data_IF_615205408028
#
_entry.id   IF_615205408028
#
_cell.length_a   1.000
_cell.length_b   1.000
_cell.length_c   1.000
_cell.angle_alpha   90.00
_cell.angle_beta   90.00
_cell.angle_gamma   90.00
#
_symmetry.space_group_name_H-M   'P 1'
#
loop_
_entity.id
_entity.type
_entity.pdbx_description
1 polymer ?
#
# COMPACT_ATOMS: atom_id res chain seq x y z
N UNK A 1 14.78 -19.09 29.47
CA UNK A 1 13.13 -18.31 29.45
C UNK A 1 13.30 -17.23 28.61
N UNK A 2 12.46 -17.44 28.17
CA UNK A 2 11.67 -16.39 27.16
C UNK A 2 11.57 -14.83 28.03
N UNK A 3 11.86 -13.70 27.02
CA UNK A 3 11.54 -12.41 27.73
C UNK A 3 9.67 -12.03 28.01
N UNK A 4 9.39 -11.75 29.26
CA UNK A 4 8.19 -11.59 29.21
C UNK A 4 7.42 -10.38 27.93
N UNK A 5 6.41 -10.87 27.98
CA UNK A 5 5.82 -10.35 26.59
C UNK A 5 5.65 -9.02 26.56
N UNK A 6 5.23 -8.45 27.89
CA UNK A 6 5.47 -6.95 27.30
C UNK A 6 6.52 -6.13 27.72
N UNK A 7 7.48 -6.70 28.17
CA UNK A 7 9.23 -6.14 27.59
C UNK A 7 9.17 -6.95 26.07
N UNK A 8 8.81 -7.51 25.35
CA UNK A 8 8.60 -7.42 23.69
C UNK A 8 8.17 -6.62 22.77
N UNK A 9 6.34 -6.47 23.64
CA UNK A 9 6.33 -4.96 22.90
C UNK A 9 6.77 -3.33 22.75
N UNK A 10 7.46 -3.67 24.34
CA UNK A 10 7.69 -2.43 24.34
C UNK A 10 9.05 -2.30 23.75
N UNK A 11 9.88 -3.38 23.03
CA UNK A 11 11.05 -3.36 22.51
C UNK A 11 11.11 -3.41 20.77
N UNK A 12 9.51 -3.38 20.60
CA UNK A 12 9.20 -3.41 19.32
C UNK A 12 7.72 -2.30 19.14
N UNK A 13 7.59 -1.07 19.60
CA UNK A 13 6.64 -0.28 19.67
C UNK A 13 6.16 -0.07 18.21
N UNK A 14 6.41 -0.09 17.37
CA UNK A 14 5.82 0.61 16.23
C UNK A 14 5.26 -0.53 15.65
N UNK A 15 5.93 -1.72 15.29
CA UNK A 15 5.60 -3.51 14.74
C UNK A 15 4.04 -3.60 15.62
N UNK A 16 4.30 -3.37 17.31
CA UNK A 16 3.31 -3.20 18.04
C UNK A 16 2.06 -2.49 17.84
N UNK A 17 2.15 -1.20 17.67
CA UNK A 17 1.14 -0.41 17.48
C UNK A 17 0.49 -0.82 15.92
N UNK A 18 1.28 -1.03 14.86
CA UNK A 18 0.59 -1.14 13.72
C UNK A 18 -0.12 -2.86 13.57
N UNK A 19 0.49 -3.76 14.68
CA UNK A 19 -0.16 -4.94 14.39
C UNK A 19 -1.78 -4.86 15.29
N UNK A 20 -1.40 -3.59 16.42
CA UNK A 20 -2.91 -3.07 17.46
C UNK A 20 -3.71 -2.83 16.24
N UNK A 21 -3.60 -1.57 14.93
CA UNK A 21 -4.24 -0.74 14.54
C UNK A 21 -4.94 -1.76 13.25
N UNK A 22 -4.12 -2.72 12.58
CA UNK A 22 -4.44 -4.13 11.78
C UNK A 22 -5.58 -4.61 12.51
N UNK A 23 -5.66 -5.12 13.63
CA UNK A 23 -6.46 -6.08 14.40
C UNK A 23 -7.60 -5.05 14.49
N UNK A 24 -7.41 -3.98 15.22
CA UNK A 24 -9.03 -2.92 15.09
C UNK A 24 -9.89 -2.60 14.00
N UNK A 25 -8.77 -2.30 12.75
CA UNK A 25 -9.17 -2.45 11.69
C UNK A 25 -9.99 -3.48 10.99
N UNK A 26 -9.65 -4.61 11.43
CA UNK A 26 -10.20 -6.10 10.77
C UNK A 26 -11.71 -6.20 11.96
N UNK A 27 -11.62 -5.86 13.02
CA UNK A 27 -12.88 -6.57 13.79
C UNK A 27 -13.67 -5.20 13.28
N UNK A 28 -13.55 -4.07 13.07
CA UNK A 28 -14.71 -2.80 12.59
C UNK A 28 -15.08 -3.06 11.14
N UNK A 29 -14.65 -4.17 10.53
CA UNK A 29 -14.80 -4.45 9.13
C UNK A 29 -15.71 -5.53 9.04
N UNK A 30 -15.39 -6.80 10.10
CA UNK A 30 -15.74 -7.75 10.70
C UNK A 30 -17.22 -6.90 11.09
N UNK A 31 -16.94 -6.28 11.96
CA UNK A 31 -18.49 -6.07 13.02
C UNK A 31 -19.26 -5.18 11.95
N UNK A 32 -18.74 -4.36 11.23
CA UNK A 32 -19.81 -3.77 9.64
C UNK A 32 -20.54 -4.35 8.74
N UNK A 33 -18.82 -5.76 8.41
CA UNK A 33 -19.87 -6.94 7.33
C UNK A 33 -19.02 -5.84 6.08
N UNK A 34 -18.34 -5.37 6.17
CA UNK A 34 -18.10 -4.67 4.65
C UNK A 34 -16.94 -5.32 3.89
N UNK A 35 -17.30 -5.70 3.00
CA UNK A 35 -16.57 -6.52 1.43
C UNK A 35 -15.33 -5.98 1.04
N UNK A 36 -14.86 -6.93 0.40
CA UNK A 36 -13.69 -6.63 -0.70
C UNK A 36 -13.00 -4.99 -1.18
N UNK A 37 -14.06 -4.85 -2.02
CA UNK A 37 -14.79 -3.96 -3.20
C UNK A 37 -14.77 -2.57 -1.86
N UNK A 38 -15.10 -2.22 -0.69
CA UNK A 38 -15.10 -1.50 -0.09
C UNK A 38 -13.67 -1.19 0.44
N UNK A 39 -12.79 -1.76 0.46
CA UNK A 39 -12.03 -1.87 1.51
C UNK A 39 -10.07 -2.04 0.44
N UNK A 40 -10.38 -2.98 0.01
CA UNK A 40 -9.50 -2.79 -1.21
C UNK A 40 -8.46 -1.86 -2.33
N UNK A 41 -7.84 -2.14 -2.69
CA UNK A 41 -7.13 -1.58 -3.80
C UNK A 41 -7.17 -2.29 -5.20
N UNK A 42 -7.77 -1.68 -6.06
CA UNK A 42 -7.89 -2.32 -7.54
C UNK A 42 -7.20 -0.99 -8.87
N UNK A 43 -7.72 -1.79 -9.61
CA UNK A 43 -6.96 -0.82 -10.77
C UNK A 43 -8.38 -0.03 -11.05
N UNK A 44 -9.23 -0.28 -11.19
CA UNK A 44 -10.67 -0.04 -11.51
C UNK A 44 -10.68 1.60 -10.18
N UNK A 45 -10.96 0.78 -9.20
CA UNK A 45 -11.32 2.03 -8.11
C UNK A 45 -9.56 3.62 -8.31
N UNK A 46 -8.45 2.96 -8.52
CA UNK A 46 -7.50 4.00 -8.64
C UNK A 46 -7.58 4.90 -9.91
N UNK A 47 -8.23 4.13 -11.10
CA UNK A 47 -8.80 5.25 -12.13
C UNK A 47 -10.19 6.39 -11.90
N UNK A 48 -11.07 5.70 -10.85
CA UNK A 48 -11.74 6.72 -9.96
C UNK A 48 -11.44 7.81 -9.41
N UNK A 49 -10.10 7.52 -9.04
CA UNK A 49 -9.46 8.74 -8.13
C UNK A 49 -9.45 8.34 -6.79
N UNK A 50 -9.42 7.08 -6.21
CA UNK A 50 -9.64 6.44 -4.85
C UNK A 50 -8.24 6.13 -4.23
N UNK A 51 -7.25 7.15 -4.56
CA UNK A 51 -5.42 6.28 -4.63
C UNK A 51 -5.52 6.64 -3.08
N UNK A 52 -6.36 7.15 -2.07
CA UNK A 52 -6.45 6.49 -0.36
C UNK A 52 -6.47 5.09 -0.33
N UNK A 53 -6.60 4.56 -0.82
CA UNK A 53 -6.74 3.26 -0.68
C UNK A 53 -5.51 2.39 -1.27
N UNK A 54 -4.47 2.69 -1.53
CA UNK A 54 -2.93 2.54 -1.45
C UNK A 54 -2.69 2.37 0.10
N UNK A 55 -3.04 3.57 1.29
CA UNK A 55 -2.71 3.59 2.05
C UNK A 55 -3.67 2.41 3.10
N UNK A 56 -5.18 2.76 2.93
CA UNK A 56 -6.22 2.02 3.90
C UNK A 56 -5.97 0.35 3.66
N UNK A 57 -5.95 0.07 2.14
CA UNK A 57 -5.89 -1.71 1.60
C UNK A 57 -4.65 -2.57 2.52
N UNK A 58 -3.81 -1.41 2.39
CA UNK A 58 -2.84 -2.43 3.37
C UNK A 58 -2.65 -2.53 4.44
N UNK A 59 -3.63 -1.60 5.22
CA UNK A 59 -3.98 -2.05 6.57
C UNK A 59 -5.39 -3.08 6.47
N UNK A 60 -6.09 -3.56 6.06
CA UNK A 60 -6.97 -4.00 5.97
C UNK A 60 -7.00 -5.65 5.94
N UNK A 61 -7.33 -6.33 6.36
CA UNK A 61 -7.64 -7.98 5.98
C UNK A 61 -9.14 -8.13 6.40
N UNK A 62 -9.59 -9.06 5.42
CA UNK A 62 -10.73 -9.66 5.50
C UNK A 62 -11.46 -11.08 6.04
N UNK A 63 -10.08 -12.05 5.77
CA UNK A 63 -10.19 -12.96 7.37
C UNK A 63 -9.33 -12.75 8.48
N UNK A 64 -9.37 -13.71 9.40
CA UNK A 64 -8.75 -14.02 10.43
C UNK A 64 -7.42 -14.83 10.10
N UNK A 65 -7.11 -15.73 9.50
CA UNK A 65 -6.39 -16.10 9.07
C UNK A 65 -5.34 -15.38 8.28
N UNK A 66 -5.93 -14.58 7.60
CA UNK A 66 -4.98 -13.55 6.71
C UNK A 66 -4.40 -12.58 7.51
N UNK A 67 -5.70 -12.01 8.65
CA UNK A 67 -4.42 -11.39 10.00
C UNK A 67 -3.31 -11.86 10.56
N UNK A 68 -3.61 -12.99 10.83
CA UNK A 68 -3.03 -14.01 12.01
C UNK A 68 -1.76 -14.28 11.25
N UNK A 69 -1.59 -14.64 10.02
CA UNK A 69 -0.40 -14.80 8.80
C UNK A 69 0.36 -13.48 9.35
N UNK A 70 -0.32 -12.62 8.47
CA UNK A 70 0.96 -11.33 8.49
C UNK A 70 0.80 -10.72 10.21
N UNK A 71 0.45 -10.59 10.81
CA UNK A 71 1.39 -10.47 12.23
C UNK A 71 2.19 -11.11 12.77
N UNK A 72 1.69 -12.47 12.76
CA UNK A 72 2.83 -13.56 12.91
C UNK A 72 4.35 -12.96 12.13
N UNK A 73 4.15 -13.10 10.91
CA UNK A 73 5.22 -12.72 10.56
C UNK A 73 5.90 -11.20 10.71
N UNK A 74 4.96 -10.25 10.67
CA UNK A 74 5.19 -9.33 11.09
C UNK A 74 5.92 -8.70 12.34
N UNK A 75 5.44 -9.43 13.46
CA UNK A 75 6.14 -9.95 14.89
C UNK A 75 7.72 -10.70 14.93
N UNK A 76 7.86 -11.32 14.02
CA UNK A 76 8.74 -12.27 13.53
C UNK A 76 10.25 -11.17 13.19
N UNK A 77 9.88 -10.17 12.16
CA UNK A 77 10.64 -9.17 11.14
C UNK A 77 10.61 -7.93 12.21
N UNK A 78 9.78 -7.88 13.24
CA UNK A 78 9.92 -6.75 14.29
C UNK A 78 11.43 -6.43 15.03
N UNK A 79 12.53 -7.90 14.65
CA UNK A 79 13.76 -7.17 14.89
C UNK A 79 14.39 -6.09 14.49
N UNK A 80 13.79 -6.12 13.23
CA UNK A 80 14.46 -4.81 12.45
C UNK A 80 14.12 -3.35 13.17
N UNK A 81 13.24 -3.40 13.70
CA UNK A 81 12.42 -2.23 14.61
C UNK A 81 13.86 -2.01 15.88
N UNK A 82 14.31 -2.91 16.59
CA UNK A 82 15.10 -2.71 17.40
C UNK A 82 16.43 -2.16 17.57
N UNK A 83 16.69 -1.40 18.85
CA UNK A 83 17.72 -0.62 18.87
C UNK A 83 19.14 -2.02 18.85
N UNK A 84 20.16 -1.84 17.91
CA UNK A 84 20.96 -2.91 18.49
C UNK A 84 22.14 -3.25 17.41
N UNK A 85 22.93 -4.25 17.09
CA UNK A 85 23.64 -4.29 15.97
C UNK A 85 22.41 -4.91 14.28
N UNK A 86 21.38 -5.31 14.71
CA UNK A 86 20.81 -5.61 13.82
C UNK A 86 19.30 -4.55 13.55
N UNK A 87 18.78 -3.60 14.20
CA UNK A 87 17.50 -2.56 14.15
C UNK A 87 18.32 -1.56 14.36
N UNK A 88 16.97 -0.88 12.81
CA UNK A 88 17.25 0.09 12.87
C UNK A 88 16.54 1.86 13.23
N UNK A 89 16.08 1.27 14.57
CA UNK A 89 15.33 1.77 15.60
C UNK A 89 13.65 2.58 14.75
N UNK A 90 13.07 2.62 15.97
CA UNK A 90 11.65 3.15 15.58
C UNK A 90 11.30 4.06 14.22
N UNK A 91 12.11 5.42 14.26
CA UNK A 91 12.39 6.31 13.43
C UNK A 91 12.26 5.75 11.75
N UNK A 92 13.52 5.24 11.86
CA UNK A 92 14.07 4.64 10.58
C UNK A 92 12.97 4.04 9.82
N UNK A 93 12.53 2.49 11.41
CA UNK A 93 11.41 0.93 10.79
C UNK A 93 10.27 2.35 9.93
N UNK A 94 9.39 3.16 10.75
CA UNK A 94 8.11 4.00 10.21
C UNK A 94 8.52 4.16 8.89
N UNK A 95 9.87 4.84 8.40
CA UNK A 95 9.79 5.71 7.21
C UNK A 95 10.29 4.62 6.46
N UNK A 96 10.91 3.17 6.20
CA UNK A 96 10.83 2.60 5.37
C UNK A 96 9.21 1.69 5.18
N UNK A 97 8.89 1.81 5.86
CA UNK A 97 7.26 0.60 6.29
C UNK A 97 6.40 2.16 5.51
N UNK A 98 6.80 3.24 5.83
CA UNK A 98 5.77 4.30 5.17
C UNK A 98 6.74 4.01 3.40
N UNK A 99 7.16 4.07 3.14
CA UNK A 99 7.70 3.81 1.47
C UNK A 99 7.66 2.51 0.94
N UNK A 100 7.40 1.25 1.84
CA UNK A 100 6.91 0.15 1.66
C UNK A 100 5.43 0.15 1.08
N UNK A 101 4.86 0.66 2.05
CA UNK A 101 3.42 0.70 1.89
C UNK A 101 3.01 1.60 0.52
N UNK A 102 3.58 2.73 0.47
CA UNK A 102 3.24 3.89 -0.67
C UNK A 102 3.85 3.01 -1.90
N UNK A 103 4.92 2.77 -1.99
CA UNK A 103 5.79 2.77 -3.80
C UNK A 103 5.37 0.90 -4.04
N UNK A 104 4.92 0.12 -2.80
CA UNK A 104 4.60 -1.47 -3.18
C UNK A 104 2.98 -1.03 -3.77
N UNK A 105 2.20 -0.33 -3.05
CA UNK A 105 1.21 0.47 -3.90
C UNK A 105 0.80 0.53 -5.46
N UNK A 106 1.87 1.87 -5.34
CA UNK A 106 1.99 2.55 -6.86
C UNK A 106 2.88 1.34 -7.60
N UNK A 107 3.51 0.56 -7.17
CA UNK A 107 4.28 -0.32 -7.86
C UNK A 107 2.97 -1.56 -9.06
N UNK A 108 2.17 -2.10 -7.67
CA UNK A 108 1.32 -2.80 -8.31
C UNK A 108 -0.02 -2.57 -9.04
N UNK A 109 -0.26 -1.04 -8.93
CA UNK A 109 -1.00 -0.08 -9.90
C UNK A 109 -0.13 -0.63 -11.34
N UNK A 110 0.75 0.17 -10.93
CA UNK A 110 2.12 0.34 -12.38
C UNK A 110 2.12 -1.47 -13.27
N UNK A 111 1.78 -2.36 -12.62
CA UNK A 111 2.08 -3.49 -12.93
C UNK A 111 0.78 -3.62 -13.55
N UNK A 112 -0.14 -3.61 -12.59
CA UNK A 112 -1.76 -3.98 -13.33
C UNK A 112 -1.97 -3.24 -15.00
N UNK A 113 -1.98 -2.15 -14.54
CA UNK A 113 -1.38 -0.91 -16.17
C UNK A 113 -0.98 -0.89 -17.15
N UNK A 114 -0.16 -2.11 -16.71
CA UNK A 114 1.51 -2.57 -18.31
C UNK A 114 0.16 -3.98 -18.41
N UNK A 115 -0.05 -4.88 -17.68
CA UNK A 115 -0.30 -6.02 -17.96
C UNK A 115 -2.29 -5.81 -18.82
N UNK A 116 -3.16 -4.62 -18.05
CA UNK A 116 -3.85 -4.32 -18.95
C UNK A 116 -3.71 -3.75 -20.52
N UNK A 117 -3.09 -2.77 -20.13
CA UNK A 117 -2.48 -1.67 -21.50
C UNK A 117 -1.94 -2.65 -22.33
N UNK A 118 -0.87 -3.16 -21.93
CA UNK A 118 0.02 -3.76 -23.31
C UNK A 118 -0.05 -5.32 -23.35
N UNK A 119 -0.50 -6.14 -22.23
CA UNK A 119 -0.70 -7.37 -22.89
C UNK A 119 -2.20 -7.71 -22.64
N UNK A 120 -3.16 -6.89 -22.66
CA UNK A 120 -5.02 -6.88 -23.14
C UNK A 120 -5.29 -8.00 -21.73
N UNK A 121 -4.98 -8.20 -20.56
CA UNK A 121 -4.88 -8.69 -19.92
C UNK A 121 -6.06 -8.53 -18.11
N UNK A 122 -7.31 -8.33 -19.31
CA UNK A 122 -8.45 -7.66 -18.42
C UNK A 122 -8.59 -8.16 -17.26
N UNK A 123 -8.44 -9.68 -16.68
CA UNK A 123 -8.41 -9.85 -15.42
C UNK A 123 -7.99 -8.73 -14.16
N UNK A 124 -6.90 -8.41 -14.40
CA UNK A 124 -6.40 -7.22 -13.71
C UNK A 124 -7.02 -6.09 -13.16
N UNK A 125 -8.34 -5.49 -13.60
CA UNK A 125 -8.91 -4.07 -13.95
C UNK A 125 -9.46 -4.48 -12.75
N UNK A 126 -10.12 -5.79 -11.95
CA UNK A 126 -10.90 -5.64 -11.04
C UNK A 126 -10.00 -6.61 -9.63
N UNK A 127 -8.74 -7.16 -9.86
CA UNK A 127 -8.05 -7.70 -8.86
C UNK A 127 -8.27 -6.65 -7.56
N UNK A 128 -8.56 -6.90 -6.76
CA UNK A 128 -8.59 -6.66 -5.27
C UNK A 128 -7.75 -7.12 -4.34
N UNK A 129 -6.67 -6.11 -3.84
CA UNK A 129 -5.28 -6.22 -2.63
C UNK A 129 -5.89 -5.67 -1.78
N UNK A 130 -5.91 -6.62 -0.71
CA UNK A 130 -5.41 -6.07 0.94
C UNK A 130 -5.11 -6.61 1.26
N UNK A 131 -3.97 -6.16 2.38
CA UNK A 131 -3.39 -7.02 3.83
C UNK A 131 -2.10 -6.48 3.41
N UNK A 132 -1.18 -6.01 4.56
CA UNK A 132 -0.25 -5.49 4.87
C UNK A 132 1.01 -6.38 4.71
N UNK A 133 0.93 -7.92 4.03
CA UNK A 133 1.91 -8.65 2.98
C UNK A 133 3.05 -8.08 2.13
N UNK A 134 2.42 -7.12 1.79
CA UNK A 134 3.86 -6.27 0.89
C UNK A 134 4.51 -5.81 1.73
N UNK A 135 3.90 -5.53 2.67
CA UNK A 135 5.26 -4.89 3.47
C UNK A 135 6.34 -5.69 3.98
N UNK A 136 5.20 -6.60 4.90
CA UNK A 136 5.81 -8.17 5.14
C UNK A 136 6.88 -8.50 4.30
N UNK A 137 6.53 -9.01 3.09
CA UNK A 137 7.76 -8.98 2.47
C UNK A 137 8.91 -8.43 1.69
N UNK A 138 8.87 -6.83 1.93
CA UNK A 138 9.62 -5.90 1.82
C UNK A 138 10.17 -5.80 3.02
N UNK A 139 9.93 -6.22 4.12
CA UNK A 139 10.91 -6.49 5.07
C UNK A 139 11.64 -7.35 5.05
N UNK A 140 11.02 -8.09 4.86
CA UNK A 140 11.66 -9.92 4.47
C UNK A 140 13.23 -9.83 3.93
N UNK A 141 12.45 -9.15 2.21
CA UNK A 141 13.40 -8.87 1.34
C UNK A 141 14.76 -7.97 2.02
N UNK A 142 14.55 -6.94 2.91
CA UNK A 142 15.74 -6.02 3.29
C UNK A 142 16.62 -7.01 3.79
N UNK A 143 15.59 -7.82 5.06
CA UNK A 143 16.13 -8.52 5.86
C UNK A 143 17.35 -9.25 5.29
N UNK A 144 17.15 -9.96 4.39
CA UNK A 144 17.36 -11.33 3.32
C UNK A 144 18.50 -10.91 2.76
N UNK A 145 18.79 -9.60 2.26
CA UNK A 145 19.55 -8.30 1.27
C UNK A 145 20.80 -8.42 2.81
N UNK A 146 20.66 -7.54 3.69
CA UNK A 146 21.53 -7.21 4.62
C UNK A 146 22.16 -8.49 5.92
N UNK A 147 21.33 -9.80 5.85
CA UNK A 147 21.87 -10.42 6.89
C UNK A 147 21.33 -12.13 6.32
N UNK A 148 22.28 -12.31 5.27
CA UNK A 148 22.00 -13.40 4.16
C UNK A 148 22.25 -14.56 5.32
N UNK A 149 23.33 -14.54 6.42
CA UNK A 149 23.54 -15.84 6.75
C UNK A 149 22.89 -16.01 7.83
N UNK A 150 21.37 -15.07 8.26
CA UNK A 150 20.21 -15.57 9.01
C UNK A 150 19.70 -16.08 9.06
N UNK A 151 18.82 -16.97 9.86
CA UNK A 151 17.63 -17.55 9.84
C UNK A 151 16.29 -16.72 10.27
N UNK A 152 15.00 -17.01 9.54
CA UNK A 152 13.86 -16.79 9.37
C UNK A 152 13.13 -17.84 10.47
N UNK A 153 12.55 -17.91 11.90
CA UNK A 153 11.37 -18.24 12.23
C UNK A 153 10.39 -18.26 11.76
N UNK A 154 9.78 -18.28 11.29
CA UNK A 154 7.83 -18.52 10.57
C UNK A 154 7.10 -19.17 11.41
N UNK A 155 6.15 -18.79 12.32
CA UNK A 155 5.50 -19.03 13.54
C UNK A 155 6.08 -20.32 14.49
N UNK A 156 7.04 -19.88 14.91
CA UNK A 156 8.01 -20.90 15.86
C UNK A 156 8.27 -21.88 15.69
N UNK A 157 7.79 -22.30 14.10
CA UNK A 157 8.31 -23.89 13.93
C UNK A 157 8.74 -24.03 12.77
N UNK A 158 9.04 -23.29 11.85
CA UNK A 158 9.72 -23.39 10.39
C UNK A 158 10.67 -22.06 10.43
N UNK A 159 12.18 -22.85 10.39
CA UNK A 159 13.26 -21.98 10.19
C UNK A 159 13.72 -21.98 8.72
N UNK A 160 13.69 -21.11 8.19
CA UNK A 160 14.15 -21.10 6.83
C UNK A 160 15.31 -20.30 6.59
N UNK A 161 16.58 -20.48 6.19
CA UNK A 161 17.42 -19.29 4.94
C UNK A 161 17.00 -17.91 4.84
N UNK A 162 16.62 -16.87 5.70
CA UNK A 162 16.75 -15.69 4.81
C UNK A 162 17.08 -15.30 3.88
N UNK A 163 17.80 -15.39 3.40
CA UNK A 163 18.57 -15.00 1.99
C UNK A 163 17.12 -15.39 0.89
N UNK A 164 16.59 -16.60 1.06
CA UNK A 164 15.58 -17.26 -0.30
C UNK A 164 14.28 -16.63 0.46
N UNK A 165 14.13 -16.69 1.68
CA UNK A 165 13.28 -16.62 2.30
C UNK A 165 11.74 -15.66 1.15
N UNK A 166 11.67 -14.59 0.78
CA UNK A 166 11.24 -13.94 -0.11
C UNK A 166 10.54 -14.56 -0.88
N UNK A 167 11.37 -15.31 -1.94
CA UNK A 167 10.45 -15.94 -2.65
C UNK A 167 10.09 -17.26 -2.41
N UNK A 168 10.75 -18.19 -1.34
CA UNK A 168 9.91 -19.26 -1.12
C UNK A 168 8.71 -18.95 -0.27
N UNK A 169 8.50 -18.11 0.43
CA UNK A 169 7.49 -17.30 0.87
C UNK A 169 6.21 -16.97 -0.23
N UNK A 170 6.55 -16.06 -1.30
CA UNK A 170 5.91 -16.05 -2.33
C UNK A 170 5.63 -17.00 -3.26
N UNK A 171 5.98 -18.06 -3.51
CA UNK A 171 5.82 -19.33 -4.32
C UNK A 171 4.76 -20.00 -3.09
N UNK A 172 5.18 -20.42 -2.00
CA UNK A 172 4.43 -20.86 -0.78
C UNK A 172 3.06 -20.67 -0.45
N UNK A 173 2.95 -18.81 -0.25
CA UNK A 173 1.49 -18.56 -0.27
C UNK A 173 0.64 -17.86 -1.54
N UNK A 174 1.57 -18.42 -2.68
CA UNK A 174 0.22 -18.26 -4.01
C UNK A 174 -0.44 -20.04 -4.34
N UNK A 175 0.70 -20.97 -3.44
CA UNK A 175 0.00 -22.29 -3.28
C UNK A 175 -1.32 -22.47 -2.90
N UNK A 176 -0.64 -22.11 -1.53
CA UNK A 176 -1.46 -22.31 -0.48
C UNK A 176 -2.66 -21.40 0.05
N UNK A 177 -2.70 -20.06 -0.81
CA UNK A 177 -3.79 -19.08 -0.48
C UNK A 177 -4.24 -18.78 -2.10
N UNK A 178 -4.58 -19.25 -2.83
CA UNK A 178 -4.61 -18.40 -3.63
C UNK A 178 -5.39 -17.74 -4.53
N UNK A 179 -5.95 -16.98 -3.98
CA UNK A 179 -6.54 -15.45 -3.50
C UNK A 179 -5.72 -14.32 -3.02
N UNK A 180 -4.08 -15.22 -2.58
CA UNK A 180 -3.36 -13.87 -2.01
C UNK A 180 -2.85 -13.14 -3.76
N UNK A 181 -2.84 -12.34 -3.39
CA UNK A 181 -2.04 -11.30 -4.97
C UNK A 181 -0.47 -11.50 -4.93
N UNK A 182 -0.19 -12.40 -5.69
CA UNK A 182 1.25 -12.53 -6.45
C UNK A 182 1.99 -11.25 -6.86
N UNK A 183 0.95 -10.71 -7.56
CA UNK A 183 1.77 -8.76 -7.64
C UNK A 183 2.01 -7.84 -6.69
N UNK A 184 0.92 -8.23 -5.19
CA UNK A 184 1.26 -6.97 -4.14
C UNK A 184 2.25 -7.63 -3.65
N UNK A 185 2.21 -9.13 -3.12
CA UNK A 185 4.18 -9.14 -2.73
C UNK A 185 5.14 -9.89 -3.50
N UNK A 186 5.36 -9.73 -5.03
CA UNK A 186 5.74 -9.13 -6.06
C UNK A 186 6.68 -7.56 -5.78
N UNK A 187 5.63 -6.95 -5.78
CA UNK A 187 5.79 -5.88 -5.37
C UNK A 187 6.66 -5.19 -3.73
N UNK A 188 6.01 -5.97 -3.12
CA UNK A 188 6.91 -5.85 -1.79
C UNK A 188 8.16 -5.95 -1.63
N UNK A 189 8.18 -7.23 -2.95
CA UNK A 189 9.97 -7.77 -2.70
C UNK A 189 10.25 -6.53 -3.48
N UNK A 190 10.43 -6.08 -4.83
CA UNK A 190 11.22 -4.97 -5.58
C UNK A 190 11.29 -4.43 -4.71
N UNK A 191 10.41 -3.66 -4.10
CA UNK A 191 10.42 -2.71 -3.28
C UNK A 191 11.44 -2.61 -1.91
N UNK A 192 11.47 -3.87 -1.52
CA UNK A 192 12.78 -4.09 -0.25
C UNK A 192 13.84 -4.63 -0.65
N UNK A 193 14.40 -4.84 -2.22
CA UNK A 193 15.15 -4.89 -3.06
C UNK A 193 15.71 -3.44 -3.12
N UNK A 194 15.02 -2.27 -3.56
CA UNK A 194 15.03 -1.03 -4.32
C UNK A 194 16.09 -0.48 -3.02
N UNK A 195 15.28 -0.61 -1.64
CA UNK A 195 15.47 -0.01 -0.23
C UNK A 195 16.96 -0.78 0.54
N UNK A 196 17.02 -1.92 0.08
CA UNK A 196 18.10 -2.74 0.42
C UNK A 196 19.71 -2.43 -0.34
N UNK A 197 19.16 -2.27 -1.47
CA UNK A 197 20.53 -1.87 -2.21
C UNK A 197 20.93 -0.37 -2.54
N UNK A 198 19.57 0.66 -1.77
CA UNK A 198 20.07 1.75 -1.85
C UNK A 198 20.22 2.60 -2.64
N UNK A 199 19.33 2.14 -3.41
CA UNK A 199 18.20 2.84 -4.37
C UNK A 199 17.38 4.13 -4.09
N UNK A 200 16.95 4.02 -2.85
CA UNK A 200 16.27 5.12 -2.43
C UNK A 200 17.05 5.04 -0.73
N UNK A 201 17.81 6.87 -1.56
CA UNK A 201 18.52 6.99 -0.88
C UNK A 201 18.25 8.37 0.09
N UNK A 202 18.76 8.56 0.91
CA UNK A 202 18.17 10.18 1.99
C UNK A 202 17.12 10.36 3.18
N UNK A 203 17.38 8.87 3.44
CA UNK A 203 16.20 8.68 4.29
C UNK A 203 16.61 9.51 5.79
N UNK A 204 17.24 10.35 5.89
CA UNK A 204 17.88 11.62 7.04
C UNK A 204 15.86 11.87 7.59
N UNK A 205 16.11 12.58 8.76
CA UNK A 205 14.20 13.02 9.25
C UNK A 205 13.96 13.72 8.49
N UNK A 206 14.47 14.86 7.85
CA UNK A 206 13.99 15.88 7.04
C UNK A 206 13.11 14.89 6.13
N UNK A 207 13.76 13.95 5.17
CA UNK A 207 13.11 13.74 3.81
C UNK A 207 12.11 12.59 4.73
N UNK A 208 12.38 11.94 5.70
CA UNK A 208 11.13 10.76 6.44
C UNK A 208 10.08 12.25 7.05
N UNK A 209 9.88 13.35 7.46
CA UNK A 209 9.04 14.04 7.94
C UNK A 209 8.53 14.33 6.26
N UNK A 210 8.95 15.11 5.68
CA UNK A 210 8.42 15.68 4.38
C UNK A 210 8.15 14.35 3.49
N UNK A 211 8.44 13.23 3.64
CA UNK A 211 7.67 12.82 2.65
C UNK A 211 5.98 12.02 3.56
N UNK A 212 6.51 12.03 4.81
CA UNK A 212 5.05 11.57 5.06
C UNK A 212 4.22 13.16 5.13
N UNK A 213 3.92 14.14 5.57
CA UNK A 213 3.58 15.13 4.62
C UNK A 213 3.54 15.26 3.62
N UNK A 214 3.78 14.72 2.59
CA UNK A 214 3.14 14.50 1.40
C UNK A 214 2.47 13.48 1.11
N UNK A 215 2.57 12.65 1.92
CA UNK A 215 1.63 11.34 1.75
C UNK A 215 0.50 11.63 2.04
N UNK A 216 0.39 12.22 3.29
CA UNK A 216 -0.70 12.91 4.18
C UNK A 216 -1.69 13.83 3.20
N UNK A 217 -1.15 14.96 2.67
CA UNK A 217 -1.31 15.71 1.86
C UNK A 217 -2.27 14.86 0.32
N UNK A 218 -1.46 14.01 0.04
CA UNK A 218 -1.90 13.18 -0.95
C UNK A 218 -2.76 12.23 -0.59
N UNK A 219 -3.04 12.15 0.57
CA UNK A 219 -4.44 10.70 1.26
C UNK A 219 -5.72 12.10 1.33
N UNK A 220 -5.48 13.36 1.72
CA UNK A 220 -6.41 14.28 2.08
C UNK A 220 -6.95 14.71 0.99
N UNK A 221 -6.07 15.46 -0.62
CA UNK A 221 -6.62 15.65 -1.56
C UNK A 221 -7.80 14.01 -2.30
N UNK A 222 -6.29 12.97 -1.65
CA UNK A 222 -7.50 12.05 -2.59
C UNK A 222 -8.78 11.69 -2.15
N UNK A 223 -8.99 11.65 -0.88
CA UNK A 223 -10.16 11.33 -0.05
C UNK A 223 -11.32 12.61 -0.64
N UNK A 224 -11.12 13.71 -0.41
CA UNK A 224 -11.75 14.98 -1.27
C UNK A 224 -12.42 14.60 -2.86
N UNK A 225 -10.96 14.16 -3.28
CA UNK A 225 -11.39 14.22 -4.92
C UNK A 225 -12.38 12.94 -5.16
N UNK A 226 -12.43 11.99 -4.38
CA UNK A 226 -12.89 10.73 -4.51
C UNK A 226 -14.80 10.98 -3.93
N UNK A 227 -15.06 11.87 -3.22
CA UNK A 227 -15.83 12.01 -2.63
C UNK A 227 -16.44 11.60 -1.40
N UNK A 228 -15.16 10.55 -0.65
CA UNK A 228 -15.28 9.62 0.36
C UNK A 228 -15.25 10.59 1.68
N UNK A 229 -14.68 11.49 1.47
CA UNK A 229 -14.86 12.81 2.59
C UNK A 229 -14.84 14.04 2.35
N UNK A 230 -16.11 15.02 3.06
CA UNK A 230 -16.00 16.22 2.39
C UNK A 230 -15.16 16.93 3.56
N UNK A 231 -14.07 17.85 3.49
CA UNK A 231 -13.26 18.99 3.96
C UNK A 231 -13.91 20.33 3.53
N UNK A 232 -14.87 20.59 4.36
CA UNK A 232 -15.13 22.27 4.41
C UNK A 232 -13.78 23.44 4.18
N UNK A 233 -12.91 22.88 4.80
CA UNK A 233 -11.53 23.97 4.86
C UNK A 233 -10.77 23.58 3.08
N UNK A 234 -10.92 22.62 2.05
CA UNK A 234 -10.23 22.62 1.35
C UNK A 234 -11.27 22.52 0.30
N UNK A 235 -10.82 23.40 -0.51
CA UNK A 235 -11.48 23.67 -2.02
C UNK A 235 -10.58 23.57 -3.07
N UNK A 236 -10.89 22.76 -3.87
CA UNK A 236 -10.64 22.62 -5.29
C UNK A 236 -10.56 23.16 -6.24
N UNK A 237 -10.18 24.15 -7.04
CA UNK A 237 -9.75 24.73 -7.90
C UNK A 237 -9.62 24.10 -9.24
N UNK A 238 -10.39 23.72 -10.00
CA UNK A 238 -9.77 23.24 -11.30
C UNK A 238 -8.95 24.55 -12.34
N UNK A 239 -7.80 24.58 -12.36
CA UNK A 239 -7.18 25.74 -13.05
C UNK A 239 -7.67 25.02 -14.57
N UNK A 240 -8.47 25.81 -15.32
CA UNK A 240 -8.47 25.92 -16.43
C UNK A 240 -7.68 26.76 -17.39
N UNK A 241 -6.56 26.07 -17.66
CA UNK A 241 -6.08 26.63 -18.78
C UNK A 241 -6.52 27.28 -20.39
N UNK A 242 -6.64 28.55 -20.21
CA UNK A 242 -7.28 29.01 -21.20
C UNK A 242 -7.29 28.79 -22.42
N UNK A 243 -5.82 28.10 -22.47
CA UNK A 243 -4.97 27.50 -24.19
C UNK A 243 -5.57 26.17 -24.34
N UNK A 244 -5.99 25.17 -23.14
CA UNK A 244 -6.88 24.22 -23.80
C UNK A 244 -8.21 24.30 -23.94
N UNK A 245 -9.19 23.54 -25.02
CA UNK A 245 -10.19 22.95 -25.13
C UNK A 245 -11.38 23.32 -23.78
N UNK A 246 -11.55 23.75 -23.14
CA UNK A 246 -12.40 23.66 -21.86
C UNK A 246 -13.06 22.53 -21.56
N UNK A 247 -12.72 21.25 -21.08
CA UNK A 247 -13.51 20.19 -20.34
C UNK A 247 -14.22 20.63 -19.37
N UNK A 248 -15.48 21.29 -19.29
CA UNK A 248 -15.85 21.93 -18.33
C UNK A 248 -16.33 20.60 -17.50
N UNK A 249 -15.36 19.90 -16.22
CA UNK A 249 -16.19 19.46 -15.22
C UNK A 249 -16.89 20.56 -14.43
N UNK A 250 -18.44 20.06 -14.72
CA UNK A 250 -19.19 20.96 -13.24
C UNK A 250 -18.89 20.12 -12.13
N UNK A 251 -18.56 20.49 -11.12
CA UNK A 251 -19.26 20.36 -9.89
C UNK A 251 -20.49 20.45 -9.47
N UNK A 252 -21.56 19.14 -9.12
CA UNK A 252 -22.56 19.37 -9.17
C UNK A 252 -22.68 19.76 -7.15
N UNK A 253 -23.22 21.08 -7.40
CA UNK A 253 -23.91 21.85 -6.26
C UNK A 253 -25.23 21.83 -7.04
N UNK A 254 -26.18 21.58 -6.03
CA UNK A 254 -27.67 21.33 -6.52
C UNK A 254 -28.36 21.15 -8.08
N UNK A 255 -28.57 20.06 -7.93
CA UNK A 255 -29.90 19.79 -8.86
C UNK A 255 -30.16 19.99 -10.01
N UNK A 256 -29.24 20.22 -11.01
CA UNK A 256 -29.84 20.54 -12.21
C UNK A 256 -29.20 19.53 -13.62
N UNK A 257 -30.01 19.14 -14.49
CA UNK A 257 -29.42 18.33 -15.07
C UNK A 257 -28.80 19.33 -16.10
N UNK A 258 -27.53 19.01 -16.83
CA UNK A 258 -26.46 19.76 -17.53
C UNK A 258 -26.99 18.96 -18.73
N UNK A 259 -27.43 20.05 -20.01
CA UNK A 259 -27.57 19.57 -21.26
C UNK A 259 -26.14 19.97 -21.85
N UNK A 260 -25.43 18.70 -22.34
CA UNK A 260 -24.58 18.66 -23.40
C UNK A 260 -24.48 19.37 -24.67
N UNK A 261 -24.53 20.53 -24.70
CA UNK A 261 -24.42 21.83 -25.78
C UNK A 261 -23.28 21.20 -26.65
N UNK A 262 -23.10 20.51 -27.83
CA UNK A 262 -22.83 19.96 -29.04
C UNK A 262 -22.02 21.30 -29.70
N UNK A 263 -20.39 21.22 -29.61
CA UNK A 263 -19.73 21.60 -30.01
C UNK A 263 -20.17 21.81 -32.19
N UNK A 264 -20.30 22.96 -32.51
CA UNK A 264 -20.52 23.02 -34.21
C UNK A 264 -19.08 22.58 -34.76
N UNK A 265 -19.12 21.84 -35.30
CA UNK A 265 -18.38 21.12 -36.23
C UNK A 265 -18.09 21.77 -37.50
N UNK A 266 -16.78 22.71 -37.27
CA UNK A 266 -16.34 23.44 -38.44
C UNK A 266 -15.64 23.33 -39.75
N UNK A 267 -16.43 23.09 -40.46
CA UNK A 267 -15.88 22.85 -41.71
C UNK A 267 -14.63 23.12 -41.75
N UNK A 268 -13.81 22.20 -42.41
CA UNK A 268 -12.32 22.40 -42.89
C UNK A 268 -12.26 22.26 -44.23
N UNK A 269 -12.70 23.58 -44.89
CA UNK A 269 -12.14 23.83 -46.08
C UNK A 269 -10.75 23.45 -46.34
N UNK A 270 -10.71 21.96 -47.60
CA UNK A 270 -8.93 21.91 -47.80
C UNK A 270 -9.16 22.66 -49.32
N UNK A 271 -7.76 24.12 -49.03
CA UNK A 271 -7.05 24.45 -50.59
C UNK A 271 -5.56 23.59 -50.29
#
# INVERSE_FOLDING_TARGET
MGKPLLYEILEKPATSCVIGICSAIWFYIQKKNIGYSHVGLSYETSIEGHHWRIITSAFSHISVLHLVFNMSALWSLGVVEQLGNMGLGVAYYLQYTLVLVVLSGVLVLGMYHVLIQRFKVEYFRRVTAVGYSCVVFGWMTILAVKQPSSKLDLFGFLSLPISFAPFESLIFTSIIVPQASFLGHLSGIITGYAIAWGLIHGMNNYWGVSMFGWTVLMFVFSLKRSGACDFNFLEIESVTDPSLPSVRFMASGNGRTLQMSSLPVGDAEIV
#
